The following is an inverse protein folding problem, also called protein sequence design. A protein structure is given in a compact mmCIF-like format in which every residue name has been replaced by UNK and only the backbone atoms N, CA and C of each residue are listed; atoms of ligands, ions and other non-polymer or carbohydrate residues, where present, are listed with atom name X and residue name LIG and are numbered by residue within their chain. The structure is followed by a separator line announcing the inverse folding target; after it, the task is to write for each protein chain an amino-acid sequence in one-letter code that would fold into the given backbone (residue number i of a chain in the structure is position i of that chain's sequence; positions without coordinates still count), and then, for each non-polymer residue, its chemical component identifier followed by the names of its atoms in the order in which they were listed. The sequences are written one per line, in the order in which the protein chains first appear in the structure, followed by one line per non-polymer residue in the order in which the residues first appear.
data_IF_287991738771
#
_entry.id   IF_287991738771
#
_cell.length_a   1.000
_cell.length_b   1.000
_cell.length_c   1.000
_cell.angle_alpha   90.00
_cell.angle_beta   90.00
_cell.angle_gamma   90.00
#
_symmetry.space_group_name_H-M   'P 1'
#
loop_
_entity.id
_entity.type
_entity.pdbx_description
1 polymer ?
#
# COMPACT_ATOMS: atom_id res chain seq x y z
N UNK A 1 5.48 -39.62 0.28
CA UNK A 1 5.59 -38.46 0.86
C UNK A 1 4.25 -37.50 0.84
N UNK A 2 3.32 -37.11 2.00
CA UNK A 2 2.40 -36.12 2.13
C UNK A 2 2.50 -34.82 1.84
N UNK A 3 2.70 -34.25 0.68
CA UNK A 3 3.12 -32.55 0.46
C UNK A 3 1.83 -32.12 1.33
N UNK A 4 1.88 -31.44 2.64
CA UNK A 4 1.19 -30.48 3.60
C UNK A 4 1.04 -29.38 3.12
N UNK A 5 -0.15 -29.24 2.14
CA UNK A 5 -0.92 -28.11 1.30
C UNK A 5 -1.05 -27.38 3.09
N UNK A 6 -0.55 -26.24 3.01
CA UNK A 6 -0.72 -25.54 4.19
C UNK A 6 -2.08 -24.29 4.13
N UNK A 7 -3.23 -25.43 4.66
CA UNK A 7 -4.81 -24.77 4.49
C UNK A 7 -4.36 -23.56 5.84
N UNK A 8 -3.79 -22.71 5.07
CA UNK A 8 -4.43 -21.36 6.13
C UNK A 8 -5.93 -21.24 5.67
N UNK A 9 -6.77 -21.79 6.47
CA UNK A 9 -8.37 -21.58 6.34
C UNK A 9 -8.70 -20.19 7.28
N UNK A 10 -8.13 -19.21 6.67
CA UNK A 10 -8.65 -17.65 7.49
C UNK A 10 -9.93 -17.13 7.11
N UNK A 11 -10.90 -18.08 7.66
CA UNK A 11 -12.23 -17.94 7.73
C UNK A 11 -12.42 -16.66 8.45
N UNK A 12 -11.94 -15.48 7.41
CA UNK A 12 -12.49 -14.36 7.70
C UNK A 12 -13.79 -13.51 7.54
N UNK A 13 -15.48 -13.30 8.28
CA UNK A 13 -15.92 -12.80 7.92
C UNK A 13 -16.24 -11.41 7.30
N UNK A 14 -15.71 -11.40 6.31
CA UNK A 14 -15.74 -10.61 5.01
C UNK A 14 -17.30 -9.53 5.14
N UNK A 15 -18.35 -9.81 6.01
CA UNK A 15 -19.54 -9.45 5.78
C UNK A 15 -19.46 -8.31 7.58
N UNK A 16 -18.83 -8.64 7.92
CA UNK A 16 -18.49 -7.99 9.33
C UNK A 16 -17.27 -6.80 9.15
N UNK A 17 -16.48 -7.72 8.27
CA UNK A 17 -15.35 -6.47 8.09
C UNK A 17 -15.80 -5.04 6.61
N UNK A 18 -16.94 -5.55 6.17
CA UNK A 18 -17.50 -4.65 5.60
C UNK A 18 -18.79 -3.70 5.95
N UNK A 19 -19.08 -3.93 6.99
CA UNK A 19 -19.79 -3.39 7.75
C UNK A 19 -19.36 -2.09 8.40
N UNK A 20 -18.16 -3.25 9.26
CA UNK A 20 -17.37 -2.13 10.60
C UNK A 20 -16.85 -0.89 9.45
N UNK A 21 -16.34 -1.10 8.25
CA UNK A 21 -16.07 0.19 7.56
C UNK A 21 -17.37 0.84 7.11
N UNK A 22 -18.59 0.74 7.46
CA UNK A 22 -19.86 1.59 6.51
C UNK A 22 -19.65 1.41 5.19
N UNK A 23 -19.02 0.25 3.96
CA UNK A 23 -18.91 0.28 3.03
C UNK A 23 -20.03 -0.42 2.21
N UNK A 24 -20.67 -0.47 1.03
CA UNK A 24 -21.32 -1.71 0.29
C UNK A 24 -20.42 -2.63 -0.39
N UNK A 25 -20.86 -3.35 -0.79
CA UNK A 25 -20.35 -4.35 -1.52
C UNK A 25 -19.71 -4.56 -2.40
N UNK A 26 -20.19 -3.53 -3.23
CA UNK A 26 -19.34 -2.79 -4.49
C UNK A 26 -18.28 -2.33 -4.22
N UNK A 27 -18.32 -1.36 -3.25
CA UNK A 27 -17.11 -0.56 -3.36
C UNK A 27 -15.89 -1.96 -2.21
N UNK A 28 -16.41 -2.36 -0.94
CA UNK A 28 -15.61 -3.65 -0.60
C UNK A 28 -14.77 -4.43 -1.52
N UNK A 29 -15.64 -4.71 -2.22
CA UNK A 29 -14.56 -5.94 -3.34
C UNK A 29 -14.52 -5.27 -4.41
N UNK A 30 -15.01 -4.32 -4.88
CA UNK A 30 -13.92 -3.76 -6.20
C UNK A 30 -13.12 -3.50 -5.89
N UNK A 31 -12.15 -2.84 -4.49
CA UNK A 31 -11.15 -2.31 -4.04
C UNK A 31 -10.39 -3.42 -4.53
N UNK A 32 -10.27 -4.89 -4.05
CA UNK A 32 -9.79 -5.98 -4.40
C UNK A 32 -10.18 -6.76 -6.11
N UNK A 33 -10.62 -6.26 -6.75
CA UNK A 33 -10.97 -6.62 -8.22
C UNK A 33 -11.99 -7.97 -7.75
N UNK A 34 -12.85 -7.72 -7.33
CA UNK A 34 -13.47 -8.93 -7.25
C UNK A 34 -15.16 -8.50 -7.33
N UNK A 35 -16.10 -9.03 -8.64
CA UNK A 35 -16.92 -8.12 -8.89
C UNK A 35 -17.72 -9.07 -7.63
N UNK A 36 -18.81 -7.29 -7.42
CA UNK A 36 -19.65 -7.57 -6.95
C UNK A 36 -20.85 -8.87 -6.59
N UNK A 37 -20.96 -10.04 -7.37
CA UNK A 37 -21.71 -10.79 -7.24
C UNK A 37 -21.05 -11.89 -6.92
N UNK A 38 -19.27 -11.36 -7.21
CA UNK A 38 -18.54 -12.64 -6.26
C UNK A 38 -18.29 -12.85 -5.33
N UNK A 39 -18.40 -11.26 -4.66
CA UNK A 39 -18.00 -10.99 -3.32
C UNK A 39 -19.50 -11.39 -2.41
N UNK A 40 -20.70 -11.06 -2.71
CA UNK A 40 -22.31 -11.48 -2.21
C UNK A 40 -21.87 -13.04 -2.00
N UNK A 41 -21.20 -14.10 -2.62
CA UNK A 41 -20.83 -15.30 -2.83
C UNK A 41 -20.14 -15.68 -1.24
N UNK A 42 -18.73 -14.59 -1.41
CA UNK A 42 -18.22 -15.04 -0.25
C UNK A 42 -18.68 -14.96 1.37
N UNK A 43 -19.49 -14.19 0.87
CA UNK A 43 -20.04 -13.33 2.54
C UNK A 43 -21.46 -14.23 2.94
N UNK A 44 -21.57 -14.85 1.49
CA UNK A 44 -22.62 -16.00 1.92
C UNK A 44 -22.01 -17.75 2.28
N UNK A 45 -21.13 -17.33 2.64
CA UNK A 45 -20.59 -18.74 3.23
C UNK A 45 -19.52 -19.51 1.85
N UNK A 46 -19.43 -18.99 0.95
CA UNK A 46 -18.79 -19.68 0.02
C UNK A 46 -17.00 -19.40 0.66
N UNK A 47 -16.30 -20.01 0.67
CA UNK A 47 -14.94 -19.75 0.88
C UNK A 47 -14.21 -19.02 -0.83
N UNK A 48 -13.75 -17.84 -0.09
CA UNK A 48 -12.85 -17.18 -0.85
C UNK A 48 -11.45 -17.83 -1.25
N UNK A 49 -11.04 -17.71 -2.36
CA UNK A 49 -9.35 -17.87 -2.54
C UNK A 49 -8.97 -17.26 -2.35
N UNK A 50 -7.77 -18.00 -1.45
CA UNK A 50 -6.50 -17.28 -0.75
C UNK A 50 -6.08 -16.27 -1.51
N UNK A 51 -5.74 -16.36 -2.16
CA UNK A 51 -5.29 -14.92 -3.20
C UNK A 51 -6.28 -13.46 -2.55
N UNK A 52 -7.65 -14.15 -2.70
CA UNK A 52 -8.69 -12.73 -3.17
C UNK A 52 -8.59 -12.73 -1.59
N UNK A 53 -8.25 -13.39 -0.41
CA UNK A 53 -8.47 -13.37 1.39
C UNK A 53 -7.00 -12.56 1.43
N UNK A 54 -6.17 -12.71 0.78
CA UNK A 54 -4.70 -12.05 1.17
C UNK A 54 -5.08 -10.59 0.59
N UNK A 55 -5.89 -10.56 -0.35
CA UNK A 55 -5.84 -9.16 -1.08
C UNK A 55 -6.96 -8.20 -0.02
N UNK A 56 -7.88 -9.02 0.07
CA UNK A 56 -8.82 -7.94 1.18
C UNK A 56 -7.67 -7.21 2.66
N UNK A 57 -7.00 -8.79 3.21
CA UNK A 57 -6.58 -8.40 4.33
C UNK A 57 -5.28 -6.83 3.89
N UNK A 58 -4.48 -7.07 2.38
CA UNK A 58 -3.78 -6.36 2.35
C UNK A 58 -4.43 -4.69 2.39
N UNK A 59 -5.83 -4.51 1.66
CA UNK A 59 -5.82 -3.47 1.68
C UNK A 59 -7.17 -2.79 2.35
N UNK A 60 -7.36 -3.89 3.12
CA UNK A 60 -8.96 -3.65 3.88
C UNK A 60 -7.99 -3.25 5.94
N UNK A 61 -7.44 -4.21 5.84
CA UNK A 61 -6.73 -4.40 7.42
C UNK A 61 -5.44 -3.46 7.27
N UNK A 62 -4.36 -3.67 6.26
CA UNK A 62 -3.29 -3.02 6.23
C UNK A 62 -3.24 -1.77 5.28
N UNK A 63 -4.13 -1.39 4.94
CA UNK A 63 -4.39 0.35 4.29
C UNK A 63 -3.40 -0.35 3.02
N UNK A 64 -2.76 -1.26 2.32
CA UNK A 64 -1.98 -1.52 1.67
C UNK A 64 -2.83 -1.47 0.20
N UNK A 65 -2.54 -0.45 -0.54
CA UNK A 65 -3.20 -0.39 -2.12
C UNK A 65 -1.91 -0.71 -3.32
N UNK A 66 -2.69 -1.70 -3.47
CA UNK A 66 -1.44 -2.67 -4.54
C UNK A 66 -1.39 -1.98 -5.59
N UNK A 67 -2.19 -1.07 -6.08
CA UNK A 67 -2.41 -0.31 -7.01
C UNK A 67 -1.45 1.01 -7.40
N UNK A 68 -0.97 1.49 -5.70
CA UNK A 68 0.14 2.47 -5.54
C UNK A 68 1.29 2.00 -5.46
N UNK A 69 1.56 0.07 -5.82
CA UNK A 69 2.84 -0.02 -6.27
C UNK A 69 3.27 -0.42 -7.52
N UNK A 70 4.61 0.66 -7.85
CA UNK A 70 5.02 0.42 -8.94
C UNK A 70 6.40 0.33 -8.96
N UNK A 71 6.97 -0.32 -10.17
CA UNK A 71 8.48 -0.48 -10.47
C UNK A 71 9.40 -0.17 -9.88
N UNK A 72 8.98 1.16 -9.52
CA UNK A 72 10.07 2.35 -8.80
C UNK A 72 10.30 2.29 -7.28
N UNK A 73 8.96 2.35 -7.05
CA UNK A 73 8.80 1.94 -5.51
C UNK A 73 9.37 0.81 -5.18
N UNK A 74 8.88 -0.41 -6.03
CA UNK A 74 9.15 -1.94 -5.83
C UNK A 74 10.50 -1.97 -4.77
N UNK A 75 11.57 -1.46 -5.28
CA UNK A 75 12.75 -1.42 -4.83
C UNK A 75 12.97 -1.06 -3.20
N UNK A 76 12.04 0.17 -3.48
CA UNK A 76 12.67 -0.04 -1.87
C UNK A 76 11.77 -0.68 -0.97
N UNK A 77 10.09 -0.79 -1.46
CA UNK A 77 9.49 -1.75 -0.66
C UNK A 77 10.11 -3.19 -0.39
N UNK A 78 10.54 -3.63 -1.16
CA UNK A 78 11.59 -5.03 -1.03
C UNK A 78 12.48 -4.68 0.41
N UNK A 79 13.35 -3.34 0.05
CA UNK A 79 14.30 -3.39 1.09
C UNK A 79 14.06 -2.97 2.61
N UNK A 80 12.66 -2.58 2.73
CA UNK A 80 12.23 -2.41 3.89
C UNK A 80 11.65 -3.85 4.57
N UNK A 81 10.74 -4.75 3.69
CA UNK A 81 10.47 -6.13 4.21
C UNK A 81 11.51 -7.14 4.47
N UNK A 82 12.96 -6.52 3.57
CA UNK A 82 13.84 -7.82 3.93
C UNK A 82 14.66 -7.29 5.04
N UNK A 83 14.48 -6.07 5.66
CA UNK A 83 15.33 -5.62 6.98
C UNK A 83 16.52 -4.54 6.80
N UNK A 84 16.82 -4.77 5.33
CA UNK A 84 17.84 -4.28 5.00
C UNK A 84 17.94 -2.15 4.69
N UNK A 85 16.57 -2.04 4.98
CA UNK A 85 16.26 -0.51 5.14
C UNK A 85 15.40 -0.45 6.57
N UNK A 86 15.99 0.70 7.32
CA UNK A 86 15.71 0.44 8.43
C UNK A 86 13.90 1.82 8.27
N UNK A 87 12.55 1.42 8.39
CA UNK A 87 11.77 2.64 7.80
C UNK A 87 11.73 3.52 9.14
N UNK A 88 12.05 3.42 10.52
CA UNK A 88 11.98 3.94 11.25
C UNK A 88 12.62 5.03 11.53
N UNK A 89 14.23 4.72 11.00
CA UNK A 89 15.27 5.63 10.25
C UNK A 89 15.01 6.59 9.60
N UNK A 90 14.46 6.13 8.79
CA UNK A 90 13.95 6.80 7.39
C UNK A 90 12.74 8.27 7.63
N UNK A 91 11.80 7.72 8.58
CA UNK A 91 10.76 8.47 8.76
C UNK A 91 11.30 9.51 10.14
N UNK A 92 12.35 9.23 10.78
CA UNK A 92 13.33 10.19 11.80
C UNK A 92 14.13 11.29 10.97
N UNK A 93 14.95 10.60 9.75
CA UNK A 93 15.95 11.66 9.13
C UNK A 93 14.57 12.56 8.32
N UNK A 94 13.76 11.87 7.81
CA UNK A 94 12.96 13.14 7.50
C UNK A 94 12.26 14.13 8.26
N UNK A 95 11.87 13.62 9.04
CA UNK A 95 11.75 14.79 10.20
C UNK A 95 12.27 15.77 10.39
N UNK A 96 13.71 15.07 10.94
CA UNK A 96 14.57 15.97 10.81
C UNK A 96 15.20 17.13 9.86
N UNK A 97 15.21 16.61 8.54
CA UNK A 97 15.12 17.62 7.35
C UNK A 97 13.94 18.45 7.32
N UNK A 98 12.80 17.92 7.71
CA UNK A 98 11.74 19.46 7.88
C UNK A 98 11.92 20.43 8.96
N UNK A 99 12.62 19.51 10.31
CA UNK A 99 12.76 21.01 11.11
C UNK A 99 13.91 21.40 11.19
N UNK A 100 14.67 21.11 10.41
CA UNK A 100 15.88 21.97 9.79
C UNK A 100 15.55 23.30 8.99
N UNK A 101 14.48 22.49 8.22
CA UNK A 101 14.10 23.23 6.68
C UNK A 101 13.44 24.77 7.70
N UNK A 102 12.64 24.43 8.54
CA UNK A 102 11.69 25.50 9.21
C UNK A 102 12.64 26.33 9.74
N UNK A 103 13.48 25.76 10.58
CA UNK A 103 14.41 26.78 11.61
C UNK A 103 15.52 27.37 10.67
N UNK A 104 15.78 27.06 9.49
CA UNK A 104 16.59 28.01 8.30
C UNK A 104 16.22 29.15 8.18
N UNK A 105 14.56 29.35 7.89
CA UNK A 105 14.54 30.54 7.13
C UNK A 105 14.51 31.02 5.86
N UNK A 106 14.46 31.69 5.50
CA UNK A 106 14.38 32.91 4.20
C UNK A 106 16.09 32.76 3.45
N UNK A 107 17.08 32.47 4.05
CA UNK A 107 18.59 32.07 3.77
C UNK A 107 18.89 30.42 2.97
N UNK A 108 17.33 30.15 2.73
CA UNK A 108 17.65 28.42 1.86
C UNK A 108 17.15 28.80 0.93
N UNK A 109 17.39 29.02 -0.33
CA UNK A 109 16.77 29.64 -1.44
C UNK A 109 17.50 28.00 -2.34
N UNK A 110 18.28 27.90 -2.07
CA UNK A 110 19.50 26.45 -2.83
C UNK A 110 18.96 25.43 -2.03
N UNK A 111 18.55 24.96 -1.03
CA UNK A 111 17.55 24.02 0.17
C UNK A 111 16.59 23.72 -0.06
N UNK A 112 15.47 24.80 -0.84
CA UNK A 112 14.24 25.07 -1.36
C UNK A 112 14.48 24.61 -2.46
N UNK A 113 15.32 24.66 -3.24
CA UNK A 113 15.61 23.72 -4.37
C UNK A 113 16.21 22.36 -4.30
N UNK A 114 16.79 22.00 -3.11
CA UNK A 114 16.92 21.14 -2.88
C UNK A 114 16.07 19.79 -2.49
N UNK A 115 15.16 20.20 -1.73
CA UNK A 115 13.94 20.12 -1.37
C UNK A 115 12.97 20.14 -2.32
N UNK A 116 12.86 21.08 -3.13
CA UNK A 116 11.84 20.41 -4.27
C UNK A 116 12.23 19.91 -5.34
N UNK A 117 13.79 19.54 -5.11
CA UNK A 117 13.90 18.69 -6.08
C UNK A 117 14.42 17.20 -6.07
N UNK A 118 14.16 17.06 -4.45
CA UNK A 118 13.81 15.45 -3.66
C UNK A 118 12.44 15.25 -4.00
N UNK A 119 11.38 16.40 -3.68
CA UNK A 119 9.84 16.55 -4.01
C UNK A 119 9.22 16.19 -5.15
N UNK A 120 10.50 16.59 -6.47
CA UNK A 120 10.37 16.28 -8.02
C UNK A 120 10.79 14.93 -7.99
N UNK A 121 11.87 14.71 -7.50
CA UNK A 121 11.75 13.38 -7.91
C UNK A 121 11.21 12.24 -7.35
N UNK A 122 10.05 12.69 -6.10
CA UNK A 122 9.20 11.71 -5.22
C UNK A 122 8.15 11.32 -6.85
N UNK A 123 7.88 13.11 -7.43
CA UNK A 123 6.99 13.51 -8.33
C UNK A 123 7.19 12.74 -9.94
N UNK A 124 8.79 13.25 -10.34
CA UNK A 124 8.78 12.62 -11.65
C UNK A 124 8.61 10.90 -11.78
N UNK A 125 9.04 10.07 -10.96
CA UNK A 125 8.43 8.98 -10.72
C UNK A 125 7.63 8.81 -11.39
N UNK A 126 6.20 9.77 -11.13
CA UNK A 126 4.93 9.45 -11.74
C UNK A 126 5.00 9.79 -13.21
N UNK A 127 5.45 10.68 -13.91
CA UNK A 127 5.68 11.26 -14.87
C UNK A 127 6.23 10.93 -16.33
N UNK A 128 7.40 9.11 -15.73
CA UNK A 128 8.41 8.74 -16.80
C UNK A 128 7.56 7.14 -16.56
N UNK A 129 6.14 7.32 -15.92
CA UNK A 129 5.31 6.61 -16.40
C UNK A 129 4.22 6.61 -17.46
N UNK A 130 4.07 7.98 -17.69
CA UNK A 130 3.13 8.51 -18.57
C UNK A 130 3.71 8.12 -20.24
N UNK A 131 5.02 8.68 -20.09
CA UNK A 131 5.44 8.94 -21.02
C UNK A 131 6.49 7.85 -22.25
N UNK A 132 5.77 6.15 -21.62
CA UNK A 132 5.37 5.07 -22.29
C UNK A 132 4.25 4.30 -22.98
N UNK A 133 3.41 5.73 -22.86
CA UNK A 133 1.96 5.34 -23.89
C UNK A 133 2.24 6.22 -25.09
#
# INVERSE_FOLDING_TARGET
MKNQTTETNANRDYRAMRRAMGMNQAQFWGAVNVTQSGGSRYESGRQAPVQVDELVRLRHELGIDTALITPENADLIRAILAGTLDSKLLLQNANRCRDLLIHLGNGAVDLTELAQSVSNLIAGHQETAEALQ
#
